data_IF_957374118989
#
_entry.id   IF_957374118989
#
_cell.length_a   1.000
_cell.length_b   1.000
_cell.length_c   1.000
_cell.angle_alpha   90.00
_cell.angle_beta   90.00
_cell.angle_gamma   90.00
#
_symmetry.space_group_name_H-M   'P 1'
#
loop_
_entity.id
_entity.type
_entity.pdbx_description
1 polymer ?
#
# COMPACT_ATOMS: atom_id res chain seq x y z
N UNK A 1 23.77 -20.81 -12.83
CA UNK A 1 24.04 -19.89 -11.65
C UNK A 1 25.29 -19.09 -11.71
N UNK A 2 25.57 -17.90 -12.51
CA UNK A 2 26.70 -17.10 -12.14
C UNK A 2 26.30 -16.36 -10.96
N UNK A 3 27.24 -16.72 -10.08
CA UNK A 3 26.69 -15.68 -8.44
C UNK A 3 27.40 -14.26 -8.96
N UNK A 4 25.97 -13.40 -8.86
CA UNK A 4 26.52 -11.86 -8.98
C UNK A 4 27.12 -11.87 -7.55
N UNK A 5 28.08 -11.78 -7.46
CA UNK A 5 29.27 -11.47 -5.77
C UNK A 5 29.25 -9.96 -5.96
N UNK A 6 28.35 -9.35 -6.09
CA UNK A 6 28.32 -7.94 -4.90
C UNK A 6 28.92 -7.27 -3.47
N UNK A 7 29.57 -6.54 -3.57
CA UNK A 7 29.92 -6.03 -2.65
C UNK A 7 28.88 -5.51 -1.47
N UNK A 8 28.62 -6.13 -0.26
CA UNK A 8 28.23 -6.09 0.31
C UNK A 8 27.36 -4.54 1.03
N UNK A 9 27.82 -3.51 0.55
CA UNK A 9 27.52 -1.78 0.29
C UNK A 9 26.73 -1.99 -0.97
N UNK A 10 27.34 -2.11 -2.02
CA UNK A 10 26.36 -1.82 -3.29
C UNK A 10 25.31 -2.84 -3.14
N UNK A 11 25.23 -4.03 -2.81
CA UNK A 11 24.22 -4.54 -2.87
C UNK A 11 23.15 -4.56 -1.62
N UNK A 12 23.45 -3.98 -0.78
CA UNK A 12 22.39 -3.05 -0.03
C UNK A 12 21.82 -1.47 -0.54
N UNK A 13 22.43 -0.95 -1.70
CA UNK A 13 22.16 -0.02 -2.21
C UNK A 13 21.15 -0.12 -3.08
N UNK A 14 21.54 -1.18 -3.61
CA UNK A 14 20.79 -2.14 -4.96
C UNK A 14 19.24 -2.29 -4.60
N UNK A 15 19.35 -3.38 -3.14
CA UNK A 15 18.21 -3.76 -2.51
C UNK A 15 17.59 -2.35 -2.47
N UNK A 16 17.94 -1.60 -1.85
CA UNK A 16 17.06 -0.67 -1.53
C UNK A 16 16.57 0.29 -2.29
N UNK A 17 16.94 0.19 -3.13
CA UNK A 17 16.65 1.46 -4.43
C UNK A 17 14.99 0.36 -5.41
N UNK A 18 15.26 -0.77 -5.22
CA UNK A 18 14.33 -1.57 -6.21
C UNK A 18 13.16 -1.92 -4.99
N UNK A 19 13.48 -1.52 -3.62
CA UNK A 19 12.10 -1.98 -2.72
C UNK A 19 11.47 -0.35 -2.86
N UNK A 20 12.46 0.42 -2.63
CA UNK A 20 11.57 1.69 -3.08
C UNK A 20 10.76 2.23 -4.10
N UNK A 21 11.66 2.10 -5.54
CA UNK A 21 10.92 2.00 -6.47
C UNK A 21 9.53 0.72 -6.49
N UNK A 22 9.58 -0.03 -5.86
CA UNK A 22 8.57 -0.70 -6.08
C UNK A 22 7.01 -0.33 -5.15
N UNK A 23 7.59 0.32 -3.90
CA UNK A 23 6.52 1.00 -3.28
C UNK A 23 6.25 2.39 -4.20
N UNK A 24 7.31 2.98 -4.55
CA UNK A 24 6.57 4.15 -5.14
C UNK A 24 5.42 3.47 -6.69
N UNK A 25 5.69 2.42 -7.17
CA UNK A 25 4.80 1.77 -8.19
C UNK A 25 3.64 1.75 -7.24
N UNK A 26 3.55 1.09 -6.03
CA UNK A 26 2.52 0.46 -5.44
C UNK A 26 1.38 2.04 -4.68
N UNK A 27 2.73 2.99 -4.76
CA UNK A 27 1.46 4.19 -3.94
C UNK A 27 0.99 4.94 -5.72
N UNK A 28 1.34 4.74 -6.26
CA UNK A 28 0.82 5.30 -8.13
C UNK A 28 -0.72 4.55 -8.48
N UNK A 29 -0.34 3.45 -8.20
CA UNK A 29 -1.50 2.14 -8.34
C UNK A 29 -2.93 2.67 -7.29
N UNK A 30 -2.47 3.13 -5.81
CA UNK A 30 -2.93 3.52 -4.79
C UNK A 30 -4.19 4.46 -5.04
N UNK A 31 -3.11 5.73 -6.05
CA UNK A 31 -4.12 7.25 -6.01
C UNK A 31 -4.49 7.02 -6.98
N UNK A 32 -4.32 6.09 -8.10
CA UNK A 32 -5.52 5.34 -9.58
C UNK A 32 -6.47 4.47 -8.59
N UNK A 33 -7.05 4.31 -7.50
CA UNK A 33 -8.01 3.45 -6.97
C UNK A 33 -9.30 4.68 -6.97
N UNK A 34 -10.34 4.42 -7.38
CA UNK A 34 -11.51 5.86 -7.47
C UNK A 34 -12.30 5.59 -6.44
N UNK A 35 -12.24 4.42 -5.62
CA UNK A 35 -12.83 4.34 -4.05
C UNK A 35 -11.93 4.75 -2.82
N UNK A 36 -12.43 5.88 -2.52
CA UNK A 36 -11.79 7.04 -1.50
C UNK A 36 -11.45 5.97 -0.31
N UNK A 37 -12.51 4.91 0.39
CA UNK A 37 -11.47 4.12 1.42
C UNK A 37 -10.98 3.25 1.39
N UNK A 38 -10.78 2.54 -0.09
CA UNK A 38 -9.54 1.65 -0.58
C UNK A 38 -8.11 3.10 -1.02
N UNK A 39 -8.65 3.85 -1.75
CA UNK A 39 -7.33 4.91 -1.83
C UNK A 39 -6.89 4.94 -0.09
N UNK A 40 -7.56 5.33 0.72
CA UNK A 40 -7.04 5.91 2.43
C UNK A 40 -6.34 4.77 2.83
N UNK A 41 -7.43 3.55 2.74
CA UNK A 41 -6.86 2.12 3.33
C UNK A 41 -5.33 1.65 2.85
N UNK A 42 -5.36 1.68 1.25
CA UNK A 42 -3.93 1.40 0.86
C UNK A 42 -2.49 2.37 1.04
N UNK A 43 -3.11 3.70 1.58
CA UNK A 43 -2.16 4.59 1.76
C UNK A 43 -1.65 4.37 3.00
N UNK A 44 -2.37 4.15 3.99
CA UNK A 44 -2.34 3.98 5.29
C UNK A 44 -1.26 1.96 5.37
N UNK A 45 -1.72 1.41 4.44
CA UNK A 45 -0.96 0.05 4.34
C UNK A 45 0.43 0.75 3.90
N UNK A 46 1.06 1.44 2.95
CA UNK A 46 1.96 1.82 2.51
C UNK A 46 3.12 2.51 3.66
N UNK A 47 2.38 3.44 3.96
CA UNK A 47 3.24 4.19 5.05
C UNK A 47 3.70 3.39 6.06
N UNK A 48 2.46 2.33 6.36
CA UNK A 48 3.27 1.47 7.41
C UNK A 48 4.32 0.42 6.97
N UNK A 49 4.32 -0.20 5.43
CA UNK A 49 5.73 -0.44 5.10
C UNK A 49 6.51 -0.43 4.48
N UNK A 50 6.57 1.24 4.45
CA UNK A 50 7.66 2.21 4.46
C UNK A 50 8.61 2.05 6.09
N UNK A 51 7.50 2.16 6.75
CA UNK A 51 8.21 2.54 8.29
C UNK A 51 8.45 1.36 9.08
N UNK A 52 8.42 0.01 8.23
CA UNK A 52 8.77 -1.25 8.53
C UNK A 52 9.92 -1.44 7.69
N UNK A 53 10.26 -0.83 6.47
CA UNK A 53 11.23 -0.95 5.65
C UNK A 53 12.60 -0.04 6.77
N UNK A 54 12.27 1.27 6.51
CA UNK A 54 13.49 1.72 7.80
C UNK A 54 13.45 1.02 9.14
N UNK A 55 12.80 0.44 9.63
CA UNK A 55 13.27 -0.72 10.70
C UNK A 55 14.10 -1.45 10.53
N UNK A 56 14.01 -2.44 9.25
CA UNK A 56 15.15 -3.12 8.40
C UNK A 56 16.35 -2.13 8.17
N UNK A 57 16.69 -1.13 7.91
CA UNK A 57 17.67 -0.44 7.31
C UNK A 57 18.69 0.30 8.93
N UNK A 58 17.47 0.27 9.98
CA UNK A 58 17.99 0.80 11.36
C UNK A 58 18.62 -0.69 11.95
N UNK A 59 18.23 -1.70 11.57
CA UNK A 59 18.85 -2.64 11.94
C UNK A 59 20.02 -2.90 11.57
N UNK A 60 19.94 -3.04 10.37
CA UNK A 60 21.90 -3.28 9.59
C UNK A 60 22.54 -2.06 9.74
N UNK A 61 22.02 -0.63 9.57
CA UNK A 61 23.21 0.58 9.86
C UNK A 61 23.57 0.18 11.66
N UNK A 62 22.67 0.25 12.56
CA UNK A 62 22.98 -0.20 13.96
C UNK A 62 23.87 -1.38 14.39
N UNK A 63 23.67 -2.32 13.43
CA UNK A 63 24.29 -3.84 13.51
C UNK A 63 26.06 -3.70 13.24
N UNK A 64 25.94 -3.00 11.78
CA UNK A 64 27.40 -2.77 11.61
C UNK A 64 28.42 -1.31 12.70
N UNK A 65 27.53 -0.48 13.06
CA UNK A 65 28.14 0.08 14.08
C UNK A 65 28.81 -0.18 15.08
N UNK A 66 27.88 -0.78 15.82
CA UNK A 66 28.05 -1.77 16.69
C UNK A 66 29.37 -2.90 17.01
N UNK A 67 29.11 -3.59 15.53
CA UNK A 67 30.15 -4.53 15.59
C UNK A 67 31.66 -3.71 15.18
N UNK A 68 31.60 -2.91 14.57
CA UNK A 68 32.37 -1.64 14.49
C UNK A 68 33.18 -1.19 15.64
N UNK A 69 32.39 -1.07 16.94
CA UNK A 69 32.58 -0.11 18.32
C UNK A 69 32.87 0.83 17.81
N UNK A 70 32.38 1.55 16.85
CA UNK A 70 32.43 3.15 16.48
C UNK A 70 31.27 3.78 15.35
N UNK A 71 30.94 4.97 15.65
CA UNK A 71 29.97 5.27 14.29
C UNK A 71 30.74 6.85 13.71
N UNK A 72 30.45 6.64 12.34
CA UNK A 72 32.07 7.73 11.52
C UNK A 72 30.54 8.69 11.36
N UNK A 73 30.49 9.91 11.44
CA UNK A 73 29.53 11.23 10.92
C UNK A 73 28.80 10.88 10.13
N UNK A 74 29.11 10.22 9.40
CA UNK A 74 28.63 9.31 8.02
C UNK A 74 27.46 8.64 8.45
N UNK A 75 27.56 7.66 8.90
CA UNK A 75 26.77 6.37 10.23
C UNK A 75 25.82 7.31 10.89
N UNK A 76 26.21 8.50 11.36
CA UNK A 76 25.85 8.72 12.55
C UNK A 76 24.34 9.58 11.91
N UNK A 77 24.60 10.51 11.00
CA UNK A 77 23.31 10.61 10.26
C UNK A 77 22.59 10.58 9.29
N UNK A 78 23.23 9.11 8.78
CA UNK A 78 22.54 8.29 8.29
C UNK A 78 21.21 7.29 9.00
N UNK A 79 22.09 7.25 10.08
CA UNK A 79 21.22 6.81 11.43
C UNK A 79 19.99 7.28 11.77
N UNK A 80 19.99 8.80 12.02
CA UNK A 80 19.49 10.15 12.25
C UNK A 80 18.14 10.23 11.60
N UNK A 81 18.50 9.90 9.78
CA UNK A 81 17.26 10.36 8.69
C UNK A 81 16.58 8.93 8.73
N UNK A 82 17.35 7.64 8.75
CA UNK A 82 16.55 6.29 8.76
C UNK A 82 15.47 6.16 10.10
N UNK A 83 15.63 6.87 11.38
CA UNK A 83 14.49 6.70 12.36
C UNK A 83 14.03 8.07 12.11
N UNK A 84 14.25 9.15 11.64
CA UNK A 84 13.06 10.18 11.85
C UNK A 84 12.52 9.89 10.50
N UNK A 85 12.89 9.06 9.59
CA UNK A 85 11.69 8.63 8.56
C UNK A 85 10.74 7.47 8.90
N UNK A 86 11.39 6.73 9.53
CA UNK A 86 10.76 5.57 10.48
C UNK A 86 9.31 6.23 11.24
N UNK A 87 9.82 7.12 12.00
CA UNK A 87 8.95 7.66 13.01
C UNK A 87 7.69 8.48 12.09
N UNK A 88 7.98 9.58 11.28
CA UNK A 88 7.40 10.16 10.06
C UNK A 88 6.20 9.23 9.60
N UNK A 89 6.83 8.08 8.56
CA UNK A 89 5.88 6.91 8.11
C UNK A 89 4.74 6.28 9.46
N UNK A 90 5.34 6.09 10.71
CA UNK A 90 4.16 5.40 11.62
C UNK A 90 3.10 6.89 12.17
N UNK A 91 3.75 7.82 12.30
CA UNK A 91 2.67 9.15 12.58
C UNK A 91 1.51 8.70 11.45
N UNK A 92 2.05 8.66 9.83
CA UNK A 92 1.69 9.16 9.27
C UNK A 92 0.38 7.99 8.63
N UNK A 93 0.90 6.48 9.16
CA UNK A 93 -0.04 5.34 9.24
C UNK A 93 -1.04 5.58 10.63
N UNK A 94 -0.83 6.22 11.90
CA UNK A 94 -1.68 5.88 13.00
C UNK A 94 -2.63 7.34 12.33
N UNK A 95 -2.43 7.85 11.59
CA UNK A 95 -3.56 8.89 11.15
C UNK A 95 -4.52 8.76 10.10
N UNK A 96 -3.91 7.82 9.51
CA UNK A 96 -4.81 7.44 8.22
C UNK A 96 -5.60 5.74 8.55
N UNK A 97 -5.42 5.20 9.35
CA UNK A 97 -5.63 4.16 10.11
C UNK A 97 -7.07 3.69 10.97
N UNK A 98 -7.75 2.46 11.28
CA UNK A 98 -8.57 2.68 12.48
C UNK A 98 -8.20 2.48 13.58
N UNK A 99 -9.08 3.00 14.41
CA UNK A 99 -8.30 3.11 16.06
C UNK A 99 -8.29 1.64 16.50
N UNK A 100 -8.60 0.29 15.67
CA UNK A 100 -8.01 -0.81 16.67
C UNK A 100 -7.14 -1.50 16.02
N UNK A 101 -6.67 -0.99 14.65
CA UNK A 101 -5.34 -1.24 14.04
C UNK A 101 -4.11 0.27 14.75
N UNK A 102 -4.53 1.04 15.02
CA UNK A 102 -3.94 1.64 15.42
C UNK A 102 -3.63 1.63 17.10
N UNK A 103 -4.41 0.93 17.94
CA UNK A 103 -4.25 0.36 19.33
C UNK A 103 -3.44 -1.00 19.44
N UNK A 104 -3.74 -1.64 17.89
CA UNK A 104 -2.54 -3.41 17.78
C UNK A 104 -1.23 -2.81 17.62
N UNK A 105 -1.01 -1.76 16.62
CA UNK A 105 0.39 -1.65 16.44
C UNK A 105 1.18 -0.43 17.37
N UNK A 106 0.33 0.28 18.54
CA UNK A 106 0.66 0.60 20.04
C UNK A 106 0.97 -0.57 20.54
N UNK A 107 0.26 -1.93 20.77
CA UNK A 107 1.05 -2.76 21.28
C UNK A 107 2.30 -2.87 20.83
N UNK A 108 2.97 -2.82 19.29
CA UNK A 108 3.83 -3.13 19.21
C UNK A 108 4.78 -2.14 19.95
N UNK A 109 4.58 -0.93 19.33
CA UNK A 109 5.29 0.08 20.31
C UNK A 109 5.78 0.43 21.52
N UNK A 110 5.04 -0.43 22.69
CA UNK A 110 5.14 -0.23 23.71
C UNK A 110 5.42 -1.95 24.25
N UNK A 111 5.96 -2.50 23.63
CA UNK A 111 6.74 -4.29 23.69
C UNK A 111 7.97 -4.05 24.37
N UNK A 112 8.16 -4.95 25.27
CA UNK A 112 10.00 -4.93 26.04
C UNK A 112 10.65 -4.79 24.77
N UNK A 113 11.12 -5.62 23.96
CA UNK A 113 11.70 -5.18 22.44
C UNK A 113 11.81 -3.82 22.29
N UNK A 114 10.87 -3.09 21.98
CA UNK A 114 10.57 -1.89 21.67
C UNK A 114 11.22 -1.02 22.19
N UNK A 115 10.58 -1.30 23.82
CA UNK A 115 11.68 -0.22 24.92
C UNK A 115 13.07 -0.78 24.87
N UNK A 116 13.71 -1.86 24.80
CA UNK A 116 15.50 -2.32 24.57
C UNK A 116 15.41 -1.74 23.13
N UNK A 117 15.01 -1.74 22.12
CA UNK A 117 15.18 -0.96 20.96
C UNK A 117 15.46 0.80 21.36
N UNK A 118 14.79 1.24 21.70
CA UNK A 118 14.62 2.60 22.33
C UNK A 118 16.02 2.74 23.31
N UNK A 119 15.92 2.38 24.48
CA UNK A 119 17.12 2.20 25.19
C UNK A 119 18.46 1.95 24.17
N UNK A 120 18.57 0.86 23.33
CA UNK A 120 20.13 0.82 22.95
C UNK A 120 20.25 1.90 21.20
N UNK A 121 18.84 2.69 21.19
CA UNK A 121 19.16 4.04 20.41
C UNK A 121 19.85 4.81 21.21
N UNK A 122 19.32 4.95 22.54
CA UNK A 122 19.83 6.01 23.41
C UNK A 122 21.39 6.33 23.53
N UNK A 123 21.59 4.63 23.56
CA UNK A 123 23.06 4.28 24.01
C UNK A 123 23.76 4.85 22.63
N UNK A 124 22.91 4.98 21.33
CA UNK A 124 24.48 4.91 20.53
C UNK A 124 24.36 6.65 20.33
N UNK A 125 23.41 7.24 20.43
CA UNK A 125 22.84 8.55 20.34
C UNK A 125 24.01 9.11 21.30
N UNK A 126 24.19 8.76 22.65
CA UNK A 126 24.97 9.11 24.04
C UNK A 126 26.69 9.20 23.53
N UNK A 127 27.14 8.02 22.81
CA UNK A 127 28.22 7.52 22.75
C UNK A 127 28.95 7.48 20.98
N UNK A 128 28.01 7.96 20.54
CA UNK A 128 28.48 8.10 18.84
C UNK A 128 29.99 8.41 18.46
N UNK A 129 30.28 9.75 19.45
CA UNK A 129 31.21 10.26 19.18
C UNK A 129 32.54 9.25 19.44
N UNK A 130 32.30 8.70 20.86
CA UNK A 130 33.19 7.99 21.56
C UNK A 130 33.64 6.19 20.78
N UNK A 131 32.15 6.27 20.73
CA UNK A 131 32.26 4.20 20.77
C UNK A 131 31.35 3.93 21.62
N UNK A 132 32.39 2.57 21.74
CA UNK A 132 32.46 1.64 23.10
C UNK A 132 30.98 1.53 23.57
N UNK A 133 30.33 1.10 22.95
CA UNK A 133 28.89 1.19 23.15
C UNK A 133 28.26 0.14 24.03
N UNK A 134 29.04 -0.58 24.59
CA UNK A 134 28.81 -2.03 25.38
C UNK A 134 27.49 -2.69 25.25
N UNK A 135 27.08 -2.45 23.85
CA UNK A 135 25.72 -3.56 23.32
C UNK A 135 26.52 -5.17 22.30
N UNK A 136 26.52 -5.91 22.67
CA UNK A 136 26.74 -6.71 21.57
C UNK A 136 25.73 -6.70 20.57
N UNK A 137 26.33 -6.65 19.50
CA UNK A 137 25.77 -6.93 18.03
C UNK A 137 24.64 -7.64 18.17
N UNK A 138 24.50 -8.84 18.27
CA UNK A 138 23.80 -9.81 18.47
C UNK A 138 22.43 -10.27 18.83
N UNK A 139 23.02 -9.12 20.31
CA UNK A 139 21.76 -9.03 20.90
C UNK A 139 20.72 -7.94 20.45
N UNK A 140 21.73 -6.25 19.98
CA UNK A 140 20.34 -5.30 19.43
C UNK A 140 20.02 -6.50 17.70
N UNK A 141 20.67 -7.18 17.15
CA UNK A 141 19.91 -7.72 16.17
C UNK A 141 18.59 -8.54 16.07
N UNK A 142 18.88 -9.20 17.34
CA UNK A 142 17.53 -10.49 17.89
C UNK A 142 16.54 -9.38 18.30
N UNK A 143 16.85 -8.52 19.18
CA UNK A 143 15.69 -7.59 19.59
C UNK A 143 15.12 -6.81 18.69
N UNK A 144 15.72 -6.09 17.48
CA UNK A 144 14.81 -5.48 16.83
C UNK A 144 14.19 -6.25 15.23
N UNK A 145 14.93 -7.82 15.21
CA UNK A 145 14.14 -8.82 14.70
C UNK A 145 12.91 -9.24 15.15
N UNK A 146 12.90 -9.40 16.62
CA UNK A 146 11.37 -9.87 17.00
C UNK A 146 10.68 -8.76 16.72
N UNK A 147 10.45 -6.98 17.23
CA UNK A 147 10.10 -6.20 16.52
C UNK A 147 9.40 -6.00 15.04
N UNK A 148 10.31 -6.53 14.62
CA UNK A 148 10.24 -6.41 13.01
C UNK A 148 9.01 -7.70 12.67
N UNK A 149 9.46 -8.64 13.41
CA UNK A 149 8.47 -9.61 13.16
C UNK A 149 7.28 -9.43 13.64
N UNK A 150 6.61 -8.97 14.57
CA UNK A 150 5.76 -8.76 14.77
C UNK A 150 4.91 -7.38 14.40
N UNK A 151 5.90 -6.63 13.47
CA UNK A 151 5.33 -5.63 12.44
C UNK A 151 4.79 -6.82 11.75
N UNK A 152 5.43 -7.96 11.33
CA UNK A 152 5.46 -8.61 9.82
C UNK A 152 3.83 -9.32 10.13
N UNK A 153 3.55 -9.74 11.50
CA UNK A 153 2.49 -10.02 11.51
C UNK A 153 1.15 -9.36 11.28
N UNK A 154 1.45 -7.64 11.56
CA UNK A 154 0.17 -6.50 11.78
C UNK A 154 0.12 -6.62 10.27
N UNK A 155 1.17 -5.85 9.44
CA UNK A 155 1.42 -6.40 7.79
C UNK A 155 0.43 -7.38 6.89
N UNK A 156 1.13 -8.30 7.54
CA UNK A 156 -0.48 -9.54 7.02
C UNK A 156 -1.80 -9.41 7.11
N UNK A 157 -1.98 -8.84 8.51
CA UNK A 157 -3.25 -8.78 8.40
C UNK A 157 -4.46 -7.43 7.83
N UNK A 158 -3.28 -6.08 7.44
CA UNK A 158 -3.11 -5.39 6.70
C UNK A 158 -3.35 -5.48 5.49
N UNK A 159 -3.20 -6.74 4.76
CA UNK A 159 -2.62 -6.70 3.25
C UNK A 159 -4.05 -7.66 3.03
N UNK A 160 -4.24 -8.85 3.63
CA UNK A 160 -5.31 -9.60 4.29
C UNK A 160 -7.29 -8.16 3.70
N UNK A 161 -7.02 -7.42 5.07
CA UNK A 161 -8.27 -6.25 4.95
C UNK A 161 -7.92 -5.51 3.61
N UNK A 162 -6.97 -5.03 2.88
CA UNK A 162 -6.79 -4.25 1.90
C UNK A 162 -7.59 -4.83 0.53
N UNK A 163 -7.01 -6.56 0.90
CA UNK A 163 -7.58 -7.53 -0.90
C UNK A 163 -8.59 -8.00 -0.56
N UNK A 164 -9.73 -7.69 0.79
CA UNK A 164 -11.08 -8.14 0.85
C UNK A 164 -11.35 -6.89 0.55
N UNK A 165 -11.24 -5.73 0.89
CA UNK A 165 -11.65 -4.55 0.50
C UNK A 165 -11.59 -3.98 -1.08
N UNK A 166 -10.68 -4.09 -1.57
CA UNK A 166 -10.88 -4.65 -3.15
C UNK A 166 -11.55 -5.80 -4.15
N UNK A 167 -11.61 -6.58 -3.07
CA UNK A 167 -12.90 -7.62 -3.72
C UNK A 167 -14.21 -7.17 -3.81
N UNK A 168 -14.35 -6.59 -2.84
CA UNK A 168 -15.67 -5.93 -2.18
C UNK A 168 -15.92 -4.56 -3.33
N UNK A 169 -15.32 -3.75 -3.21
CA UNK A 169 -14.95 -2.81 -4.42
C UNK A 169 -15.28 -3.18 -6.10
N UNK A 170 -14.75 -4.41 -6.37
CA UNK A 170 -14.77 -5.04 -7.80
C UNK A 170 -16.29 -5.80 -8.09
N UNK A 171 -17.03 -6.18 -7.07
CA UNK A 171 -17.72 -6.58 -6.84
C UNK A 171 -18.91 -5.59 -7.27
N UNK A 172 -18.97 -4.68 -6.35
CA UNK A 172 -19.86 -3.49 -6.52
C UNK A 172 -20.16 -2.56 -8.06
N UNK A 173 -19.05 -2.67 -8.38
CA UNK A 173 -18.32 -2.27 -9.95
C UNK A 173 -19.44 -2.94 -10.92
N UNK A 174 -19.27 -4.11 -10.80
CA UNK A 174 -19.37 -5.30 -11.57
C UNK A 174 -20.98 -5.84 -11.55
N UNK A 175 -21.68 -5.20 -10.10
CA UNK A 175 -23.23 -5.09 -9.87
C UNK A 175 -23.76 -3.87 -11.07
N UNK A 176 -23.09 -3.06 -10.25
CA UNK A 176 -23.83 -1.66 -11.16
C UNK A 176 -23.28 -1.73 -12.97
N UNK A 177 -22.23 -2.21 -13.04
CA UNK A 177 -21.76 -2.65 -14.96
C UNK A 177 -22.98 -3.14 -15.31
N UNK A 178 -23.26 -4.33 -15.14
CA UNK A 178 -24.30 -5.53 -15.32
C UNK A 178 -25.81 -4.67 -15.17
N UNK A 179 -26.35 -4.07 -13.98
CA UNK A 179 -27.32 -3.40 -14.06
C UNK A 179 -27.96 -2.52 -14.58
N UNK A 180 -27.29 -1.76 -15.54
CA UNK A 180 -26.63 -0.21 -16.56
C UNK A 180 -26.64 -1.14 -18.09
N UNK A 181 -26.09 -2.10 -17.67
CA UNK A 181 -26.37 -2.91 -19.58
C UNK A 181 -27.52 -3.83 -19.63
N UNK A 182 -28.74 -4.03 -18.43
CA UNK A 182 -29.27 -4.22 -18.57
C UNK A 182 -30.75 -3.70 -19.00
N UNK A 183 -30.66 -2.20 -18.18
CA UNK A 183 -31.42 -1.09 -18.24
C UNK A 183 -31.45 -0.56 -20.10
N UNK A 184 -30.12 -0.56 -20.21
CA UNK A 184 -29.45 -0.17 -21.83
C UNK A 184 -30.15 -1.13 -22.67
N UNK A 185 -30.00 -2.60 -22.79
CA UNK A 185 -30.52 -3.54 -23.47
C UNK A 185 -31.95 -3.26 -23.62
N UNK A 186 -32.82 -3.05 -22.76
CA UNK A 186 -34.20 -2.96 -22.38
C UNK A 186 -34.70 -1.69 -23.01
N UNK A 187 -34.12 -0.41 -23.05
CA UNK A 187 -34.34 0.67 -23.20
C UNK A 187 -34.15 0.79 -25.15
N UNK A 188 -33.15 0.02 -25.75
CA UNK A 188 -33.04 -0.53 -26.80
C UNK A 188 -33.85 -1.15 -27.70
N UNK A 189 -34.61 -2.14 -26.82
CA UNK A 189 -35.39 -3.02 -27.28
C UNK A 189 -37.03 -2.16 -27.24
N UNK A 190 -37.04 -2.16 -26.66
CA UNK A 190 -38.22 -1.38 -26.55
C UNK A 190 -38.31 0.00 -27.71
N UNK A 191 -37.25 0.82 -27.81
CA UNK A 191 -37.32 1.73 -28.94
C UNK A 191 -37.48 0.93 -30.12
N UNK A 192 -37.00 -0.50 -30.44
CA UNK A 192 -37.00 -0.98 -31.68
C UNK A 192 -38.43 -1.32 -31.79
N UNK A 193 -39.27 -1.72 -30.41
CA UNK A 193 -40.47 -2.81 -30.67
C UNK A 193 -41.30 -1.14 -31.03
N UNK A 194 -41.20 -0.15 -30.43
CA UNK A 194 -42.21 1.22 -30.53
C UNK A 194 -41.82 1.44 -32.25
N UNK A 195 -40.52 1.74 -32.67
CA UNK A 195 -40.13 1.91 -34.26
C UNK A 195 -40.97 1.51 -34.90
N UNK A 196 -40.77 -0.17 -34.82
CA UNK A 196 -41.47 -1.26 -35.70
C UNK A 196 -43.34 -0.76 -35.80
N UNK A 197 -43.82 -0.69 -34.28
CA UNK A 197 -45.10 -0.32 -34.63
C UNK A 197 -45.39 1.30 -35.12
N UNK A 198 -44.75 1.71 -35.19
CA UNK A 198 -44.71 3.15 -36.04
C UNK A 198 -44.55 2.81 -37.47
N UNK A 199 -43.88 2.27 -37.78
CA UNK A 199 -43.61 2.31 -39.19
C UNK A 199 -44.60 1.03 -40.04
N UNK A 200 -45.06 -0.09 -39.02
CA UNK A 200 -46.05 -0.77 -39.35
C UNK A 200 -47.63 0.08 -39.90
N UNK A 201 -47.54 1.21 -38.96
CA UNK A 201 -49.11 2.06 -38.33
C UNK A 201 -49.02 2.54 -39.58
N UNK A 202 -48.12 3.33 -40.21
CA UNK A 202 -47.58 4.49 -41.24
C UNK A 202 -47.72 3.35 -42.63
N UNK A 203 -47.32 2.27 -43.00
CA UNK A 203 -47.38 1.91 -44.15
C UNK A 203 -48.74 0.80 -44.52
N UNK A 204 -49.16 0.74 -43.17
CA UNK A 204 -51.17 0.03 -43.33
C UNK A 204 -51.60 1.30 -43.55
N UNK A 205 -51.85 2.19 -43.27
CA UNK A 205 -52.57 3.64 -43.62
C UNK A 205 -52.14 3.98 -44.71
N UNK A 206 -50.87 4.05 -45.48
CA UNK A 206 -50.39 4.50 -46.57
C UNK A 206 -51.12 3.52 -47.79
N UNK A 207 -51.06 1.97 -47.68
CA UNK A 207 -52.06 0.98 -48.80
C UNK A 207 -53.01 1.39 -48.61
N UNK A 208 -53.98 2.12 -47.60
CA UNK A 208 -55.46 1.95 -47.83
C UNK A 208 -55.77 3.48 -48.56
N UNK A 209 -54.67 4.18 -48.95
CA UNK A 209 -55.50 4.97 -50.01
C UNK A 209 -55.98 4.40 -51.30
N UNK A 210 -57.32 5.12 -51.18
CA UNK A 210 -58.41 4.53 -52.19
C UNK A 210 -58.07 3.87 -53.60
N UNK A 211 -58.20 4.07 -54.13
CA UNK A 211 -58.01 3.84 -55.85
C UNK A 211 -59.04 4.84 -56.79
N UNK A 212 -59.26 6.03 -56.09
CA UNK A 212 -60.10 6.74 -56.87
C UNK A 212 -59.47 7.99 -57.74
N UNK A 213 -57.99 7.78 -57.72
CA UNK A 213 -57.36 8.68 -58.09
C UNK A 213 -56.58 7.97 -60.00
N UNK A 214 -56.92 7.12 -60.05
CA UNK A 214 -57.20 5.90 -61.46
C UNK A 214 -58.05 6.55 -62.58
N UNK A 215 -58.60 7.68 -62.40
CA UNK A 215 -59.72 7.62 -63.67
C UNK A 215 -59.38 9.52 -63.53
N UNK A 216 -58.49 9.91 -64.34
CA UNK A 216 -58.73 11.27 -65.44
C UNK A 216 -57.64 10.73 -66.28
#
# INVERSE_FOLDING_TARGET
LVGLKMEGKSSFGYYTQAIDGLMDAIADGIKATPNQEAMRSGMAYLEFVRGKEFAGRERATLNAALAANRADPEVFRRFIQITTSQNSHFDSFKKMTSNDVAQLFGQIETSDEAKEVARIREVFFDHAAEGNFRVEPGHWFATITKKIDAMKSLETRLAGDLIGLGEHVADEAAVLFWTNLVILVTAFVVALIVGFAITRSLTRDLGAVPSYVRKV
#
